data_IF_751650243514
#
_entry.id   IF_751650243514
#
_cell.length_a   1.000
_cell.length_b   1.000
_cell.length_c   1.000
_cell.angle_alpha   90.00
_cell.angle_beta   90.00
_cell.angle_gamma   90.00
#
_symmetry.space_group_name_H-M   'P 1'
#
loop_
_entity.id
_entity.type
_entity.pdbx_description
1 polymer ?
#
# COMPACT_ATOMS: atom_id res chain seq x y z
N UNK A 1 1.61 -18.77 19.48
CA UNK A 1 2.06 -17.13 18.88
C UNK A 1 0.96 -16.80 17.42
N UNK A 2 0.75 -15.85 18.05
CA UNK A 2 -0.09 -15.07 17.14
C UNK A 2 1.09 -14.90 15.52
N UNK A 3 0.00 -14.78 14.48
CA UNK A 3 1.51 -15.01 13.04
C UNK A 3 0.88 -13.13 12.62
N UNK A 4 1.71 -12.27 12.56
CA UNK A 4 2.19 -11.39 11.91
C UNK A 4 2.09 -11.27 10.09
N UNK A 5 1.72 -10.82 9.59
CA UNK A 5 1.50 -10.40 8.08
C UNK A 5 1.21 -9.29 7.81
N UNK A 6 2.15 -8.26 7.34
CA UNK A 6 2.36 -7.64 6.65
C UNK A 6 1.94 -7.72 4.60
N UNK A 7 1.21 -7.04 4.43
CA UNK A 7 0.74 -7.20 3.12
C UNK A 7 1.18 -5.74 2.54
N UNK A 8 1.34 -5.55 0.99
CA UNK A 8 2.10 -4.24 0.03
C UNK A 8 1.44 -4.46 -0.85
N UNK A 9 1.20 -3.19 -1.15
CA UNK A 9 -0.18 -3.05 -2.66
C UNK A 9 0.47 -1.36 -3.04
N UNK A 10 0.43 -1.25 -4.49
CA UNK A 10 0.74 -0.11 -5.30
C UNK A 10 0.07 0.26 -6.01
N UNK A 11 -0.06 2.20 -5.84
CA UNK A 11 -1.30 1.72 -6.93
C UNK A 11 -0.56 3.71 -7.80
N UNK A 12 -0.95 3.40 -9.14
CA UNK A 12 -0.30 4.80 -9.73
C UNK A 12 0.95 4.45 -10.76
N UNK A 13 1.05 3.10 -10.49
CA UNK A 13 2.74 2.97 -11.33
C UNK A 13 2.20 2.58 -12.80
N UNK A 14 0.98 2.82 -13.30
CA UNK A 14 1.08 3.11 -14.81
C UNK A 14 0.19 4.06 -14.99
N UNK A 15 0.00 5.00 -14.07
CA UNK A 15 -0.83 6.52 -14.23
C UNK A 15 0.36 7.59 -15.00
N UNK A 16 0.18 8.19 -15.95
CA UNK A 16 0.86 9.27 -16.51
C UNK A 16 1.02 10.76 -15.76
N UNK A 17 -0.24 10.66 -14.51
CA UNK A 17 -0.04 12.24 -13.81
C UNK A 17 -0.79 11.11 -11.99
N UNK A 18 0.36 11.98 -11.56
CA UNK A 18 0.61 12.16 -10.16
C UNK A 18 1.56 10.93 -9.21
N UNK A 19 1.99 10.43 -8.09
CA UNK A 19 3.04 9.85 -7.48
C UNK A 19 2.27 8.15 -8.19
N UNK A 20 3.48 7.85 -7.94
CA UNK A 20 3.28 6.14 -7.10
C UNK A 20 3.19 6.25 -5.90
N UNK A 21 2.16 5.75 -5.57
CA UNK A 21 2.10 5.47 -3.55
C UNK A 21 1.83 3.95 -3.41
N UNK A 22 2.82 3.47 -2.55
CA UNK A 22 2.95 2.40 -2.03
C UNK A 22 2.61 2.19 -0.48
N UNK A 23 1.63 1.36 -0.45
CA UNK A 23 1.63 0.89 1.28
C UNK A 23 1.41 -0.26 2.00
N UNK A 24 1.96 -0.28 3.09
CA UNK A 24 1.82 -1.29 4.19
C UNK A 24 1.12 -1.39 5.49
N UNK A 25 0.31 -2.63 5.27
CA UNK A 25 -0.78 -3.61 6.65
C UNK A 25 -0.11 -4.22 6.70
N UNK A 26 -0.08 -4.18 8.64
CA UNK A 26 0.52 -5.45 9.37
C UNK A 26 -0.52 -5.50 10.28
N UNK A 27 -0.98 -6.90 10.16
CA UNK A 27 -1.83 -7.66 10.85
C UNK A 27 -1.42 -8.64 11.74
N UNK A 28 -2.13 -8.90 13.00
CA UNK A 28 -2.45 -10.31 13.58
C UNK A 28 -3.70 -11.11 12.98
N UNK A 29 -3.66 -12.55 13.41
CA UNK A 29 -4.60 -13.52 13.62
C UNK A 29 -6.30 -12.49 13.32
N UNK A 30 -6.18 -11.65 14.05
CA UNK A 30 -7.63 -11.03 15.15
C UNK A 30 -7.68 -9.86 13.78
N UNK A 31 -7.02 -9.06 13.87
CA UNK A 31 -6.97 -7.85 12.52
C UNK A 31 -7.42 -8.53 11.02
N UNK A 32 -6.59 -9.95 10.93
CA UNK A 32 -7.15 -10.46 9.45
C UNK A 32 -8.70 -11.29 9.38
N UNK A 33 -8.63 -11.59 10.89
CA UNK A 33 -10.10 -11.78 10.26
C UNK A 33 -11.21 -10.85 10.60
N UNK A 34 -10.81 -9.84 11.13
CA UNK A 34 -11.65 -8.62 11.45
C UNK A 34 -11.56 -8.01 9.76
N UNK A 35 -10.66 -8.02 8.66
CA UNK A 35 -10.48 -7.63 7.41
C UNK A 35 -11.57 -8.57 6.52
N UNK A 36 -11.54 -9.77 7.02
CA UNK A 36 -12.24 -10.54 6.34
C UNK A 36 -13.67 -10.00 6.55
N UNK A 37 -14.26 -9.69 7.76
CA UNK A 37 -15.65 -9.65 7.64
C UNK A 37 -15.62 -8.39 7.10
N UNK A 38 -14.90 -7.38 6.90
CA UNK A 38 -15.33 -6.13 5.82
C UNK A 38 -15.48 -6.74 4.77
N UNK A 39 -15.44 -7.90 4.40
CA UNK A 39 -14.93 -7.60 2.84
C UNK A 39 -14.42 -7.10 1.52
N UNK A 40 -13.07 -7.03 2.40
CA UNK A 40 -12.37 -6.10 1.81
C UNK A 40 -11.77 -7.09 0.38
N UNK A 41 -12.25 -6.50 -0.78
CA UNK A 41 -11.85 -7.14 -1.54
C UNK A 41 -10.93 -6.20 -2.66
N UNK A 42 -10.67 -6.85 -3.95
CA UNK A 42 -9.37 -6.01 -5.19
C UNK A 42 -10.00 -4.98 -5.01
N UNK A 43 -9.49 -3.89 -5.22
CA UNK A 43 -9.86 -2.10 -5.06
C UNK A 43 -10.29 -2.03 -6.26
N UNK A 44 -9.71 -2.57 -7.37
CA UNK A 44 -10.39 -2.24 -8.31
C UNK A 44 -11.78 -2.96 -8.93
N UNK A 45 -12.42 -3.57 -8.35
CA UNK A 45 -14.14 -3.84 -8.08
C UNK A 45 -14.96 -2.80 -6.87
N UNK A 46 -14.06 -1.87 -6.39
CA UNK A 46 -14.32 -1.33 -5.39
C UNK A 46 -14.98 0.03 -5.67
N UNK A 47 -16.36 0.79 -5.38
CA UNK A 47 -16.40 2.07 -5.29
C UNK A 47 -15.59 3.14 -5.20
N UNK A 48 -15.08 4.44 -5.60
CA UNK A 48 -14.36 5.16 -4.93
C UNK A 48 -14.63 5.47 -3.77
N UNK A 49 -16.13 5.59 -3.58
CA UNK A 49 -16.88 6.10 -2.13
C UNK A 49 -17.07 4.84 -0.96
N UNK A 50 -16.83 3.73 -1.34
CA UNK A 50 -16.34 2.40 -0.67
C UNK A 50 -15.03 2.15 0.02
N UNK A 51 -13.76 2.57 -1.02
CA UNK A 51 -12.59 3.01 -0.70
C UNK A 51 -12.02 3.40 0.59
N UNK A 52 -12.75 5.25 0.16
CA UNK A 52 -12.84 6.06 1.61
C UNK A 52 -13.30 5.62 2.80
N UNK A 53 -14.55 4.70 3.05
CA UNK A 53 -15.33 4.30 4.06
C UNK A 53 -14.56 3.08 4.24
N UNK A 54 -13.60 2.15 3.87
CA UNK A 54 -12.41 1.42 4.52
C UNK A 54 -11.15 1.60 5.10
N UNK A 55 -10.33 2.75 4.40
CA UNK A 55 -9.86 3.20 4.71
C UNK A 55 -9.53 3.28 6.40
N UNK A 56 -10.30 4.52 6.93
CA UNK A 56 -10.15 4.54 8.27
C UNK A 56 -10.50 2.79 9.23
N UNK A 57 -11.35 1.93 8.81
CA UNK A 57 -12.01 1.02 9.26
C UNK A 57 -10.52 -0.39 9.05
N UNK A 58 -9.61 -0.33 8.30
CA UNK A 58 -8.16 -0.68 7.85
C UNK A 58 -7.45 -0.53 8.70
N UNK A 59 -7.00 0.81 8.98
CA UNK A 59 -6.18 1.98 9.90
C UNK A 59 -6.40 1.25 11.60
N UNK A 60 -7.89 1.26 11.59
CA UNK A 60 -8.27 1.09 12.94
C UNK A 60 -7.77 -0.51 13.49
N UNK A 61 -8.01 -1.42 12.63
CA UNK A 61 -7.60 -2.74 12.54
C UNK A 61 -6.03 -3.48 12.37
N UNK A 62 -5.58 -2.56 11.84
CA UNK A 62 -3.83 -2.68 11.41
C UNK A 62 -3.33 -2.33 13.03
N UNK A 63 -1.77 -3.36 13.34
CA UNK A 63 -1.14 -3.19 14.26
C UNK A 63 -0.16 -2.10 14.08
N UNK A 64 0.49 -1.88 12.84
CA UNK A 64 0.99 -1.03 12.07
C UNK A 64 0.63 -0.79 10.62
N UNK A 65 0.23 0.54 9.87
CA UNK A 65 0.36 1.03 8.31
C UNK A 65 1.21 1.85 8.06
N UNK A 66 1.61 2.23 7.19
CA UNK A 66 2.94 2.72 6.37
C UNK A 66 2.28 3.32 4.84
N UNK A 67 3.02 4.57 4.38
CA UNK A 67 2.25 5.09 3.03
C UNK A 67 3.99 5.68 2.42
N UNK A 68 4.04 5.14 1.93
CA UNK A 68 5.83 5.61 0.66
C UNK A 68 4.96 6.28 -1.11
N UNK A 69 5.31 7.78 -0.66
CA UNK A 69 5.00 8.29 -1.83
C UNK A 69 6.43 8.90 -2.88
N UNK A 70 6.05 8.48 -3.96
CA UNK A 70 7.40 8.23 -4.82
C UNK A 70 6.85 9.84 -6.01
N UNK A 71 7.29 10.56 -5.84
CA UNK A 71 6.49 12.26 -6.84
C UNK A 71 7.13 11.44 -8.13
N UNK A 72 6.63 11.95 -9.39
CA UNK A 72 7.37 12.01 -10.99
C UNK A 72 8.48 12.49 -10.75
N UNK A 73 8.76 13.51 -10.58
CA UNK A 73 10.24 14.13 -10.37
C UNK A 73 11.69 12.70 -9.85
N UNK A 74 11.45 12.14 -8.70
CA UNK A 74 12.04 11.17 -8.47
C UNK A 74 12.07 10.09 -9.40
N UNK A 75 10.73 9.30 -9.60
CA UNK A 75 10.75 8.54 -10.57
C UNK A 75 11.74 8.59 -11.84
N UNK A 76 11.79 10.06 -12.44
CA UNK A 76 12.25 10.62 -13.62
C UNK A 76 13.65 10.65 -13.53
N UNK A 77 13.82 10.88 -12.50
CA UNK A 77 15.50 11.19 -11.76
C UNK A 77 15.75 9.99 -11.96
N UNK A 78 15.77 8.89 -11.31
CA UNK A 78 16.12 7.60 -10.82
C UNK A 78 15.63 6.41 -11.87
N UNK A 79 14.82 6.94 -13.06
CA UNK A 79 15.01 5.93 -14.04
C UNK A 79 16.02 6.14 -15.17
N UNK A 80 16.84 7.77 -15.02
CA UNK A 80 17.82 7.25 -16.04
C UNK A 80 19.08 6.40 -15.53
N UNK A 81 19.08 5.87 -13.85
CA UNK A 81 19.88 4.36 -13.95
C UNK A 81 19.12 2.98 -13.10
N UNK A 82 17.85 2.92 -12.64
CA UNK A 82 16.96 1.72 -12.35
C UNK A 82 15.98 1.68 -13.34
N UNK A 83 15.13 0.39 -12.67
CA UNK A 83 14.21 0.05 -13.56
C UNK A 83 13.05 0.16 -12.62
N UNK A 84 11.65 0.50 -12.70
CA UNK A 84 10.84 1.08 -11.87
C UNK A 84 10.50 0.05 -10.58
N UNK A 85 10.70 -1.28 -11.27
CA UNK A 85 10.70 -2.40 -10.14
C UNK A 85 11.73 -2.22 -8.72
N UNK A 86 12.69 -2.34 -9.41
CA UNK A 86 14.03 -1.84 -8.79
C UNK A 86 13.97 -0.41 -7.09
N UNK A 87 13.24 0.92 -8.24
CA UNK A 87 12.66 1.68 -7.35
C UNK A 87 11.90 1.60 -6.33
N UNK A 88 11.16 0.61 -6.84
CA UNK A 88 9.62 0.08 -5.77
C UNK A 88 10.20 -0.85 -4.66
N UNK A 89 11.17 -1.64 -5.12
CA UNK A 89 12.31 -2.64 -4.12
C UNK A 89 13.07 -1.51 -3.44
N UNK A 90 13.96 -0.32 -3.44
CA UNK A 90 14.58 0.78 -2.95
C UNK A 90 13.68 1.20 -1.74
N UNK A 91 12.21 2.05 -2.40
CA UNK A 91 11.25 2.53 -1.51
C UNK A 91 10.80 2.60 -0.47
N UNK A 92 10.55 0.86 -0.95
CA UNK A 92 10.04 -0.34 0.53
C UNK A 92 10.51 -0.21 1.81
N UNK A 93 12.10 -0.43 1.16
CA UNK A 93 12.98 -0.35 2.50
C UNK A 93 13.09 0.87 3.09
N UNK A 94 12.09 1.41 3.86
CA UNK A 94 12.68 2.67 4.65
C UNK A 94 12.90 1.98 6.29
N UNK A 95 14.45 1.82 6.92
CA UNK A 95 15.11 2.05 7.79
C UNK A 95 14.13 3.11 8.53
N UNK A 96 13.25 3.35 9.46
CA UNK A 96 13.03 4.09 10.39
C UNK A 96 13.80 4.63 11.71
#
# INVERSE_FOLDING_TARGET
MSEIICGIDEAGRGSVIGPLVMGCVVLDDEGKEELKKLNVRDSKKVAHSKRLSLEPKIKEIAIEWDLAKIFPHEIDYLRRRYSLNFIEAMKNTRER
#
